data_IF_958452063564
#
_entry.id   IF_958452063564
#
_cell.length_a   1.000
_cell.length_b   1.000
_cell.length_c   1.000
_cell.angle_alpha   90.00
_cell.angle_beta   90.00
_cell.angle_gamma   90.00
#
_symmetry.space_group_name_H-M   'P 1'
#
loop_
_entity.id
_entity.type
_entity.pdbx_description
1 polymer ?
#
# COMPACT_ATOMS: atom_id res chain seq x y z
N UNK A 1 -1.88 -7.37 11.79
CA UNK A 1 -2.59 -6.38 11.99
C UNK A 1 -3.99 -5.84 11.38
N UNK A 2 -4.16 -5.65 10.13
CA UNK A 2 -5.73 -4.77 9.46
C UNK A 2 -6.52 -5.76 9.26
N UNK A 3 -6.01 -7.03 8.56
CA UNK A 3 -6.49 -8.41 8.37
C UNK A 3 -6.91 -8.78 9.75
N UNK A 4 -5.90 -8.90 10.61
CA UNK A 4 -6.44 -9.43 11.47
C UNK A 4 -7.44 -8.84 12.66
N UNK A 5 -7.58 -7.37 12.25
CA UNK A 5 -8.32 -6.32 13.00
C UNK A 5 -10.08 -6.35 12.61
N UNK A 6 -9.94 -6.86 11.24
CA UNK A 6 -11.35 -7.03 10.43
C UNK A 6 -11.73 -8.30 10.29
N UNK A 7 -11.17 -9.41 11.00
CA UNK A 7 -11.53 -10.37 10.83
C UNK A 7 -11.13 -11.05 9.80
N UNK A 8 -10.75 -11.05 8.87
CA UNK A 8 -10.63 -11.32 7.67
C UNK A 8 -10.01 -12.28 6.86
N UNK A 9 -10.55 -13.42 7.06
CA UNK A 9 -9.88 -15.03 6.68
C UNK A 9 -9.50 -15.41 5.67
N UNK A 10 -10.30 -14.59 4.24
CA UNK A 10 -9.69 -15.19 3.22
C UNK A 10 -8.00 -13.89 2.71
N UNK A 11 -8.12 -13.64 3.18
CA UNK A 11 -6.76 -12.85 2.79
C UNK A 11 -5.56 -12.85 1.46
N UNK A 12 -5.81 -14.14 1.28
CA UNK A 12 -4.26 -14.56 -0.01
C UNK A 12 -5.05 -13.74 -1.09
N UNK A 13 -5.75 -13.17 -1.61
CA UNK A 13 -6.35 -12.29 -2.54
C UNK A 13 -6.54 -10.61 -2.29
N UNK A 14 -6.21 -10.53 -0.81
CA UNK A 14 -5.47 -9.22 -0.43
C UNK A 14 -4.53 -8.59 -0.77
N UNK A 15 -4.42 -7.10 -1.43
CA UNK A 15 -2.87 -6.53 -0.97
C UNK A 15 -3.05 -5.12 -1.24
N UNK A 16 -2.12 -4.38 -0.80
CA UNK A 16 -1.81 -3.00 -0.39
C UNK A 16 -1.35 -2.63 -1.66
N UNK A 17 -2.31 -1.54 -2.30
CA UNK A 17 -2.33 -0.64 -2.74
C UNK A 17 -1.83 0.86 -2.90
N UNK A 18 -1.36 1.62 -3.43
CA UNK A 18 -0.75 2.91 -3.73
C UNK A 18 -1.79 3.80 -4.88
N UNK A 19 -1.77 4.92 -4.91
CA UNK A 19 -2.44 5.70 -6.23
C UNK A 19 -1.14 6.21 -6.43
N UNK A 20 -0.26 5.99 -7.30
CA UNK A 20 0.31 6.22 -8.15
C UNK A 20 0.17 6.89 -9.54
N UNK A 21 0.73 8.22 -9.75
CA UNK A 21 0.16 8.96 -11.10
C UNK A 21 -0.96 8.78 -11.77
N UNK A 22 -2.08 8.85 -10.67
CA UNK A 22 -3.68 8.79 -11.22
C UNK A 22 -3.67 7.00 -11.30
N UNK A 23 -3.16 6.19 -11.10
CA UNK A 23 -3.64 4.87 -11.08
C UNK A 23 -2.83 4.37 -9.94
N UNK A 24 -3.83 2.62 -9.58
CA UNK A 24 -3.60 2.19 -8.31
C UNK A 24 -2.32 0.74 -8.77
N UNK A 25 -1.13 0.91 -7.93
CA UNK A 25 -0.22 0.41 -8.48
C UNK A 25 0.29 -0.44 -7.11
N UNK A 26 -0.34 -2.49 -7.44
CA UNK A 26 0.07 -2.91 -5.90
C UNK A 26 1.22 -3.34 -5.25
N UNK A 27 1.53 -3.15 -4.38
CA UNK A 27 2.63 -3.12 -3.51
C UNK A 27 3.08 -4.45 -3.90
N UNK A 28 4.38 -4.67 -4.01
CA UNK A 28 5.08 -6.16 -3.64
C UNK A 28 5.14 -6.57 -1.86
N UNK A 29 5.13 -7.68 -1.53
CA UNK A 29 4.42 -8.50 -0.25
C UNK A 29 6.03 -7.38 0.80
N UNK A 30 7.01 -7.77 -0.13
CA UNK A 30 8.51 -7.42 -0.25
C UNK A 30 8.62 -5.60 0.42
N UNK A 31 8.42 -5.03 -0.12
CA UNK A 31 7.86 -3.53 -0.12
C UNK A 31 7.74 -2.96 1.10
N UNK A 32 9.13 -1.95 1.60
CA UNK A 32 8.64 -1.25 2.58
C UNK A 32 7.89 -0.38 2.49
N UNK A 33 7.45 0.40 2.94
CA UNK A 33 6.72 1.20 2.76
C UNK A 33 6.96 2.79 2.91
N UNK A 34 8.13 3.01 3.41
CA UNK A 34 9.04 4.20 3.56
C UNK A 34 9.82 4.12 2.15
N UNK A 35 9.66 3.56 1.23
CA UNK A 35 10.00 3.31 -0.32
C UNK A 35 8.60 3.94 -1.20
N UNK A 36 7.67 4.18 -0.78
CA UNK A 36 6.54 3.86 -1.52
C UNK A 36 5.79 5.63 -0.71
N UNK A 37 6.27 5.30 0.28
CA UNK A 37 5.40 7.27 1.09
C UNK A 37 6.20 8.32 0.88
N UNK A 38 5.38 9.30 0.44
CA UNK A 38 6.31 10.99 0.34
C UNK A 38 7.57 10.86 0.76
N UNK A 39 8.70 11.91 0.57
CA UNK A 39 9.78 12.12 1.25
C UNK A 39 9.20 12.92 2.75
N UNK A 40 9.99 12.51 3.69
CA UNK A 40 9.66 13.21 5.25
C UNK A 40 8.52 12.61 5.72
N UNK A 41 7.97 11.17 5.38
CA UNK A 41 6.83 10.73 6.10
C UNK A 41 7.55 9.92 7.20
N UNK A 42 8.69 9.47 7.33
CA UNK A 42 9.06 8.92 8.82
C UNK A 42 9.45 9.58 9.63
N UNK A 43 9.92 10.80 8.99
CA UNK A 43 10.12 12.46 9.86
C UNK A 43 9.87 12.86 10.94
N UNK A 44 7.99 12.45 10.30
CA UNK A 44 7.25 13.74 10.87
C UNK A 44 6.95 13.74 12.25
N UNK A 45 7.53 12.64 13.12
CA UNK A 45 7.18 13.30 14.26
C UNK A 45 8.61 14.77 14.79
N UNK A 46 9.28 15.08 13.80
CA UNK A 46 10.73 15.63 14.24
C UNK A 46 10.68 17.00 13.32
N UNK A 47 9.66 17.06 12.25
CA UNK A 47 9.91 18.13 10.94
C UNK A 47 8.31 18.37 10.77
N UNK A 48 7.80 19.44 11.37
CA UNK A 48 6.40 20.20 10.90
C UNK A 48 7.20 20.86 9.45
N UNK A 49 6.84 20.54 8.32
CA UNK A 49 7.70 20.28 7.23
C UNK A 49 7.62 22.03 6.77
N UNK A 50 8.36 22.46 6.15
CA UNK A 50 8.79 23.97 5.54
C UNK A 50 7.83 24.21 4.76
N UNK A 51 6.42 23.77 4.00
CA UNK A 51 5.72 24.28 3.66
C UNK A 51 4.73 23.70 3.98
N UNK A 52 4.34 23.26 5.45
CA UNK A 52 2.86 22.82 6.10
C UNK A 52 1.57 21.46 5.43
N UNK A 53 2.78 20.89 4.66
CA UNK A 53 1.53 20.15 3.56
C UNK A 53 2.05 18.47 4.74
N UNK A 54 0.27 18.13 5.31
CA UNK A 54 0.31 16.51 6.03
C UNK A 54 1.04 16.10 5.12
N UNK A 55 2.42 14.98 5.24
CA UNK A 55 3.13 13.81 4.77
C UNK A 55 1.79 13.11 5.31
N UNK A 56 0.89 13.19 4.67
CA UNK A 56 -0.40 11.80 4.81
C UNK A 56 0.20 10.68 3.82
N UNK A 57 0.26 9.34 4.17
CA UNK A 57 0.50 8.31 3.57
C UNK A 57 -0.61 7.30 3.24
N UNK A 58 -1.16 7.22 2.32
CA UNK A 58 -2.69 6.89 2.01
C UNK A 58 -2.30 5.58 1.49
N UNK A 59 -2.55 4.08 1.81
CA UNK A 59 -2.74 3.25 0.89
C UNK A 59 -4.16 2.34 1.54
N UNK A 60 -4.58 1.44 0.26
CA UNK A 60 -5.59 0.98 0.04
C UNK A 60 -5.40 -0.71 0.34
N UNK A 61 -6.29 -1.17 0.80
CA UNK A 61 -6.78 -2.71 0.76
C UNK A 61 -7.68 -3.00 -0.49
N UNK A 62 -7.15 -4.11 -1.67
CA UNK A 62 -7.48 -4.20 -2.98
C UNK A 62 -7.60 -5.45 -3.05
N UNK A 63 -8.94 -6.21 -3.39
CA UNK A 63 -8.39 -7.38 -4.22
C UNK A 63 -7.58 -7.69 -5.15
N UNK A 64 -6.87 -8.76 -5.22
CA UNK A 64 -6.08 -9.09 -6.43
C UNK A 64 -6.17 -10.84 -6.75
N UNK A 65 -6.82 -10.54 -7.84
CA UNK A 65 -7.34 -12.29 -8.52
C UNK A 65 -6.23 -12.27 -9.52
N UNK A 66 -5.66 -13.75 -8.99
CA UNK A 66 -4.87 -14.74 -9.58
C UNK A 66 -5.31 -15.05 -11.16
N UNK A 67 -5.08 -14.54 -12.29
CA UNK A 67 -5.34 -15.65 -13.46
C UNK A 67 -5.37 -16.62 -13.38
N UNK A 68 -5.77 -17.90 -13.31
CA UNK A 68 -4.75 -19.28 -13.82
C UNK A 68 -4.06 -18.78 -15.19
N UNK A 69 -3.06 -19.41 -15.13
CA UNK A 69 -1.82 -19.16 -16.26
C UNK A 69 -2.24 -19.43 -17.46
N UNK A 70 -2.29 -18.69 -18.42
CA UNK A 70 -2.75 -18.96 -19.84
C UNK A 70 -2.27 -19.67 -20.77
N UNK A 71 -1.04 -20.38 -19.53
CA UNK A 71 -0.94 -21.66 -20.52
C UNK A 71 -1.96 -22.70 -19.61
N UNK A 72 -3.03 -22.98 -20.67
CA UNK A 72 -3.65 -24.21 -21.07
C UNK A 72 -3.11 -25.28 -20.81
N UNK A 73 -3.90 -26.33 -20.45
CA UNK A 73 -3.08 -27.83 -20.42
C UNK A 73 -2.80 -28.37 -21.98
#
# INVERSE_FOLDING_TARGET
AIIQAETLDENFTLGLAALLAGDFAMLPPDTKLNKVAPPGWLNTAKNKGHLGLPSSFMLYLRFRFYLPSLRGI
#
